data_IF_640863996706
#
_entry.id   IF_640863996706
#
_cell.length_a   1.000
_cell.length_b   1.000
_cell.length_c   1.000
_cell.angle_alpha   90.00
_cell.angle_beta   90.00
_cell.angle_gamma   90.00
#
_symmetry.space_group_name_H-M   'P 1'
#
loop_
_entity.id
_entity.type
_entity.pdbx_description
1 polymer ?
2 non-polymer ?
3 non-polymer ?
4 water ?
#
# COMPACT_ATOMS: atom_id res chain seq x y z
N UNK A 1 9.61 -8.76 20.30
CA UNK A 1 9.03 -8.97 18.98
C UNK A 1 8.34 -7.70 18.50
N UNK A 2 8.72 -7.23 17.31
CA UNK A 2 8.11 -6.05 16.74
C UNK A 2 6.75 -6.37 16.14
N UNK A 3 5.88 -5.37 16.10
CA UNK A 3 4.50 -5.52 15.69
C UNK A 3 4.17 -4.53 14.59
N UNK A 4 3.40 -4.97 13.61
CA UNK A 4 2.91 -4.11 12.53
C UNK A 4 1.42 -4.35 12.36
N UNK A 5 0.70 -3.28 12.06
CA UNK A 5 -0.75 -3.33 11.87
C UNK A 5 -1.10 -3.01 10.41
N UNK A 6 -2.01 -3.78 9.84
CA UNK A 6 -2.57 -3.45 8.54
C UNK A 6 -4.04 -3.07 8.72
N UNK A 7 -4.47 -2.08 7.95
CA UNK A 7 -5.86 -1.61 7.96
C UNK A 7 -6.33 -1.70 6.50
N UNK A 8 -6.94 -2.82 6.14
CA UNK A 8 -7.17 -3.11 4.73
C UNK A 8 -8.33 -4.09 4.60
N UNK A 9 -8.68 -4.40 3.35
CA UNK A 9 -9.73 -5.35 3.08
C UNK A 9 -9.28 -6.79 3.11
N UNK A 10 -10.26 -7.69 3.02
CA UNK A 10 -10.05 -9.13 3.09
C UNK A 10 -10.18 -9.75 1.71
N UNK A 11 -9.13 -10.45 1.27
CA UNK A 11 -9.09 -11.19 0.01
C UNK A 11 -9.22 -12.68 0.33
N UNK A 12 -10.36 -13.26 -0.04
CA UNK A 12 -10.59 -14.66 0.30
C UNK A 12 -9.57 -15.58 -0.34
N UNK A 13 -9.04 -15.19 -1.50
CA UNK A 13 -8.06 -16.01 -2.20
C UNK A 13 -6.66 -15.97 -1.62
N UNK A 14 -6.40 -15.02 -0.72
CA UNK A 14 -5.14 -14.99 0.00
C UNK A 14 -3.98 -14.34 -0.71
N UNK A 15 -4.18 -13.84 -1.93
CA UNK A 15 -3.08 -13.20 -2.65
C UNK A 15 -2.91 -11.72 -2.40
N UNK A 16 -3.92 -11.06 -1.84
CA UNK A 16 -3.88 -9.62 -1.67
C UNK A 16 -4.52 -9.25 -0.34
N UNK A 17 -4.62 -7.96 -0.08
CA UNK A 17 -5.35 -7.51 1.08
C UNK A 17 -4.65 -7.86 2.37
N UNK A 18 -5.45 -8.00 3.42
CA UNK A 18 -4.92 -8.32 4.74
C UNK A 18 -4.20 -9.66 4.73
N UNK A 19 -4.64 -10.59 3.87
CA UNK A 19 -3.97 -11.87 3.76
C UNK A 19 -2.54 -11.72 3.26
N UNK A 20 -2.35 -10.95 2.18
CA UNK A 20 -1.00 -10.67 1.72
C UNK A 20 -0.22 -9.83 2.71
N UNK A 21 -0.89 -8.93 3.42
CA UNK A 21 -0.20 -8.12 4.42
C UNK A 21 0.34 -8.97 5.55
N UNK A 22 -0.51 -9.85 6.12
CA UNK A 22 -0.06 -10.67 7.23
C UNK A 22 0.99 -11.68 6.78
N UNK A 23 0.84 -12.26 5.59
CA UNK A 23 1.84 -13.20 5.11
C UNK A 23 3.19 -12.53 4.94
N UNK A 24 3.18 -11.25 4.53
CA UNK A 24 4.44 -10.51 4.42
C UNK A 24 5.04 -10.22 5.79
N UNK A 25 4.20 -9.92 6.78
CA UNK A 25 4.72 -9.65 8.11
C UNK A 25 5.42 -10.88 8.67
N UNK A 26 4.84 -12.06 8.47
CA UNK A 26 5.46 -13.28 8.96
C UNK A 26 6.75 -13.57 8.23
N UNK A 27 6.83 -13.23 6.94
CA UNK A 27 8.06 -13.46 6.21
C UNK A 27 9.21 -12.65 6.78
N UNK A 28 8.92 -11.48 7.34
CA UNK A 28 9.95 -10.61 7.90
C UNK A 28 10.06 -10.74 9.41
N UNK A 29 9.35 -11.68 10.03
CA UNK A 29 9.45 -11.87 11.45
C UNK A 29 8.66 -10.91 12.32
N UNK A 30 7.76 -10.12 11.73
CA UNK A 30 6.98 -9.14 12.49
C UNK A 30 5.66 -9.77 12.91
N UNK A 31 5.25 -9.51 14.15
CA UNK A 31 3.91 -9.90 14.57
C UNK A 31 2.87 -9.05 13.85
N UNK A 32 1.81 -9.70 13.36
CA UNK A 32 0.86 -9.08 12.46
C UNK A 32 -0.49 -8.86 13.12
N UNK A 33 -1.02 -7.65 12.93
CA UNK A 33 -2.36 -7.30 13.36
C UNK A 33 -3.12 -6.68 12.19
N UNK A 34 -4.44 -6.78 12.23
CA UNK A 34 -5.26 -6.39 11.09
C UNK A 34 -6.58 -5.78 11.54
N UNK A 35 -6.93 -4.63 10.98
CA UNK A 35 -8.24 -4.03 11.16
C UNK A 35 -8.95 -4.08 9.80
N UNK A 36 -10.01 -4.88 9.72
CA UNK A 36 -10.69 -5.11 8.45
C UNK A 36 -11.58 -3.94 8.09
N UNK A 37 -11.42 -3.44 6.87
CA UNK A 37 -12.29 -2.39 6.34
C UNK A 37 -13.46 -2.95 5.55
N UNK A 38 -13.31 -4.13 4.96
CA UNK A 38 -14.31 -4.71 4.09
C UNK A 38 -13.95 -6.17 3.84
N UNK A 39 -14.95 -6.94 3.40
CA UNK A 39 -14.79 -8.35 3.09
C UNK A 39 -15.15 -8.56 1.62
N UNK A 40 -14.36 -9.36 0.90
CA UNK A 40 -14.65 -9.68 -0.47
C UNK A 40 -14.61 -11.18 -0.69
N UNK A 41 -15.48 -11.67 -1.57
CA UNK A 41 -15.30 -12.97 -2.21
C UNK A 41 -14.46 -12.73 -3.45
N UNK A 42 -13.30 -13.38 -3.52
CA UNK A 42 -12.32 -13.04 -4.54
C UNK A 42 -11.43 -14.24 -4.83
N UNK A 43 -10.97 -14.33 -6.08
CA UNK A 43 -10.00 -15.33 -6.48
C UNK A 43 -9.06 -14.68 -7.49
N UNK A 44 -8.28 -15.50 -8.21
CA UNK A 44 -7.37 -14.97 -9.22
C UNK A 44 -8.10 -14.41 -10.44
N UNK A 45 -9.36 -14.79 -10.64
CA UNK A 45 -10.15 -14.25 -11.73
C UNK A 45 -10.79 -12.91 -11.39
N UNK A 46 -10.73 -12.47 -10.15
CA UNK A 46 -11.26 -11.18 -9.74
C UNK A 46 -12.26 -11.31 -8.62
N UNK A 47 -12.80 -10.15 -8.22
CA UNK A 47 -13.77 -10.09 -7.14
C UNK A 47 -15.15 -10.52 -7.63
N UNK A 48 -15.93 -11.15 -6.74
CA UNK A 48 -17.31 -11.52 -7.00
C UNK A 48 -18.31 -10.91 -6.04
N UNK A 49 -17.87 -10.59 -4.81
CA UNK A 49 -18.76 -9.95 -3.81
C UNK A 49 -17.92 -9.01 -2.96
N UNK A 50 -18.46 -7.83 -2.65
CA UNK A 50 -17.75 -6.84 -1.79
C UNK A 50 -18.70 -6.37 -0.69
N UNK A 51 -18.31 -6.54 0.56
CA UNK A 51 -19.14 -6.14 1.72
C UNK A 51 -18.35 -5.15 2.56
N UNK A 52 -18.78 -3.90 2.58
CA UNK A 52 -18.08 -2.90 3.37
C UNK A 52 -18.55 -2.95 4.81
N UNK A 53 -17.60 -2.95 5.74
CA UNK A 53 -17.91 -3.00 7.15
C UNK A 53 -18.34 -1.62 7.67
N UNK A 54 -19.10 -1.58 8.76
CA UNK A 54 -19.51 -0.29 9.33
C UNK A 54 -18.29 0.51 9.76
N UNK A 55 -18.25 1.82 9.52
CA UNK A 55 -17.08 2.61 9.85
C UNK A 55 -16.71 2.51 11.33
N UNK A 56 -17.68 2.29 12.19
CA UNK A 56 -17.45 2.23 13.65
C UNK A 56 -16.77 0.91 14.03
N UNK A 57 -17.04 -0.15 13.26
CA UNK A 57 -16.39 -1.45 13.52
C UNK A 57 -14.93 -1.34 13.10
N UNK A 58 -14.67 -0.60 12.02
CA UNK A 58 -13.28 -0.41 11.63
C UNK A 58 -12.54 0.41 12.68
N UNK A 59 -13.22 1.41 13.25
CA UNK A 59 -12.61 2.19 14.33
C UNK A 59 -12.41 1.34 15.58
N UNK A 60 -13.39 0.48 15.90
CA UNK A 60 -13.28 -0.30 17.12
C UNK A 60 -12.10 -1.26 17.07
N UNK A 61 -11.86 -1.87 15.91
CA UNK A 61 -10.75 -2.81 15.81
C UNK A 61 -9.42 -2.09 16.02
N UNK A 62 -9.27 -0.89 15.47
CA UNK A 62 -8.05 -0.12 15.68
C UNK A 62 -7.94 0.31 17.13
N UNK A 63 -9.07 0.69 17.75
CA UNK A 63 -9.01 1.11 19.14
C UNK A 63 -8.67 -0.05 20.06
N UNK A 64 -9.16 -1.24 19.75
CA UNK A 64 -8.93 -2.39 20.65
C UNK A 64 -7.46 -2.82 20.59
N UNK A 65 -6.87 -2.82 19.41
CA UNK A 65 -5.48 -3.32 19.26
C UNK A 65 -4.51 -2.27 19.77
N UNK A 66 -4.80 -1.00 19.52
CA UNK A 66 -3.85 0.06 19.90
C UNK A 66 -3.88 0.32 21.41
N UNK A 67 -5.03 0.11 22.04
CA UNK A 67 -5.10 0.28 23.49
C UNK A 67 -4.34 -0.79 24.25
N UNK A 68 -4.01 -1.91 23.61
CA UNK A 68 -3.46 -3.07 24.31
C UNK A 68 -2.09 -3.48 23.83
N UNK A 69 -1.76 -3.27 22.56
CA UNK A 69 -0.55 -3.83 21.98
C UNK A 69 0.30 -2.75 21.32
N UNK A 70 1.62 -2.93 21.32
CA UNK A 70 2.49 -1.99 20.61
C UNK A 70 2.25 -2.04 19.11
N UNK A 71 2.42 -0.89 18.47
CA UNK A 71 2.35 -0.77 17.02
C UNK A 71 3.63 -0.05 16.59
N UNK A 72 4.62 -0.83 16.15
CA UNK A 72 5.88 -0.27 15.70
C UNK A 72 5.85 0.26 14.27
N UNK A 73 4.82 -0.10 13.50
CA UNK A 73 4.59 0.42 12.16
C UNK A 73 3.20 -0.02 11.72
N UNK A 74 2.69 0.60 10.65
CA UNK A 74 1.37 0.26 10.17
C UNK A 74 1.21 0.68 8.72
N UNK A 75 0.22 0.08 8.06
CA UNK A 75 -0.10 0.38 6.67
C UNK A 75 -1.61 0.36 6.50
N UNK A 76 -2.09 1.13 5.52
CA UNK A 76 -3.50 1.08 5.14
C UNK A 76 -3.61 0.61 3.70
N UNK A 77 -4.72 -0.07 3.42
CA UNK A 77 -4.97 -0.59 2.09
C UNK A 77 -6.29 -0.11 1.55
N UNK A 78 -7.12 -1.04 1.08
CA UNK A 78 -8.44 -0.66 0.59
C UNK A 78 -9.27 -0.10 1.74
N UNK A 79 -9.93 1.03 1.50
CA UNK A 79 -10.72 1.66 2.55
C UNK A 79 -12.19 1.82 2.19
N UNK A 80 -12.63 1.33 1.04
CA UNK A 80 -14.06 1.25 0.75
C UNK A 80 -14.75 2.54 0.37
N UNK A 81 -14.94 3.45 1.32
CA UNK A 81 -15.72 4.66 1.06
C UNK A 81 -15.22 5.79 1.94
N UNK A 82 -15.77 6.99 1.70
CA UNK A 82 -15.33 8.17 2.43
C UNK A 82 -15.56 8.05 3.92
N UNK A 83 -16.65 7.40 4.34
CA UNK A 83 -16.94 7.29 5.76
C UNK A 83 -15.90 6.44 6.47
N UNK A 84 -15.50 5.32 5.86
CA UNK A 84 -14.47 4.48 6.46
C UNK A 84 -13.14 5.22 6.48
N UNK A 85 -12.86 6.01 5.44
CA UNK A 85 -11.59 6.73 5.39
C UNK A 85 -11.50 7.74 6.53
N UNK A 86 -12.58 8.47 6.77
CA UNK A 86 -12.55 9.46 7.85
C UNK A 86 -12.38 8.78 9.19
N UNK A 87 -13.02 7.62 9.38
CA UNK A 87 -12.89 6.92 10.66
C UNK A 87 -11.48 6.40 10.88
N UNK A 88 -10.81 5.95 9.81
CA UNK A 88 -9.45 5.45 9.93
C UNK A 88 -8.49 6.58 10.31
N UNK A 89 -8.62 7.73 9.64
CA UNK A 89 -7.73 8.84 9.97
C UNK A 89 -7.97 9.34 11.39
N UNK A 90 -9.22 9.31 11.86
CA UNK A 90 -9.49 9.76 13.22
C UNK A 90 -8.87 8.82 14.26
N UNK A 91 -8.82 7.52 13.96
CA UNK A 91 -8.17 6.59 14.87
C UNK A 91 -6.66 6.74 14.83
N UNK A 92 -6.11 6.87 13.62
CA UNK A 92 -4.66 6.94 13.45
C UNK A 92 -4.12 8.17 14.16
N UNK A 93 -4.84 9.28 14.09
CA UNK A 93 -4.39 10.49 14.76
C UNK A 93 -4.51 10.36 16.26
N UNK A 94 -5.66 9.86 16.76
CA UNK A 94 -5.86 9.82 18.20
C UNK A 94 -4.83 8.91 18.86
N UNK A 95 -4.49 7.80 18.21
CA UNK A 95 -3.63 6.81 18.81
C UNK A 95 -2.17 6.96 18.38
N UNK A 96 -1.84 7.94 17.55
CA UNK A 96 -0.45 8.21 17.23
C UNK A 96 0.21 7.13 16.43
N UNK A 97 -0.51 6.52 15.49
CA UNK A 97 0.00 5.36 14.77
C UNK A 97 0.99 5.81 13.71
N UNK A 98 2.27 5.85 14.10
CA UNK A 98 3.38 6.20 13.17
C UNK A 98 4.40 5.10 13.36
N UNK A 99 5.32 4.79 12.42
CA UNK A 99 5.22 5.14 11.00
C UNK A 99 4.01 4.52 10.30
N UNK A 100 3.42 5.24 9.36
CA UNK A 100 2.23 4.79 8.66
C UNK A 100 2.51 4.82 7.16
N UNK A 101 2.35 3.67 6.51
CA UNK A 101 2.52 3.55 5.06
C UNK A 101 1.12 3.51 4.47
N UNK A 102 0.70 4.61 3.85
CA UNK A 102 -0.63 4.69 3.26
C UNK A 102 -0.52 4.33 1.78
N UNK A 103 -1.06 3.17 1.42
CA UNK A 103 -1.17 2.79 0.02
C UNK A 103 -2.49 3.31 -0.52
N UNK A 104 -2.49 4.24 -1.51
CA UNK A 104 -3.73 4.89 -1.94
C UNK A 104 -4.91 3.99 -2.31
N UNK A 105 -4.67 2.92 -3.05
CA UNK A 105 -5.76 1.97 -3.43
C UNK A 105 -6.96 2.75 -3.96
N UNK A 106 -6.72 3.63 -4.94
CA UNK A 106 -7.80 4.45 -5.53
C UNK A 106 -7.96 4.13 -7.01
N UNK A 107 -6.87 3.73 -7.67
CA UNK A 107 -6.93 3.33 -9.08
C UNK A 107 -6.16 2.02 -9.21
N UNK A 108 -6.81 1.02 -9.79
CA UNK A 108 -6.17 -0.27 -10.03
C UNK A 108 -5.08 -0.13 -11.09
N UNK A 109 -4.13 -1.07 -11.04
CA UNK A 109 -3.08 -1.10 -12.07
C UNK A 109 -3.69 -1.24 -13.46
N UNK A 110 -4.87 -1.85 -13.55
CA UNK A 110 -5.60 -1.98 -14.82
C UNK A 110 -6.25 -0.68 -15.25
N UNK A 111 -6.28 0.33 -14.38
CA UNK A 111 -6.96 1.58 -14.66
C UNK A 111 -8.38 1.67 -14.14
N UNK A 112 -8.90 0.63 -13.53
CA UNK A 112 -10.24 0.69 -12.96
C UNK A 112 -10.21 1.51 -11.67
N UNK A 113 -11.10 2.50 -11.52
CA UNK A 113 -11.17 3.22 -10.25
C UNK A 113 -11.58 2.30 -9.11
N UNK A 114 -11.01 2.53 -7.93
CA UNK A 114 -11.31 1.73 -6.75
C UNK A 114 -11.94 2.53 -5.62
N UNK A 115 -12.18 3.82 -5.80
CA UNK A 115 -12.63 4.67 -4.72
C UNK A 115 -13.46 5.79 -5.31
N UNK A 116 -14.55 6.14 -4.64
CA UNK A 116 -15.39 7.21 -5.12
C UNK A 116 -14.68 8.55 -4.95
N UNK A 117 -15.03 9.55 -5.76
CA UNK A 117 -14.36 10.86 -5.61
C UNK A 117 -14.52 11.48 -4.24
N UNK A 118 -15.66 11.28 -3.57
CA UNK A 118 -15.77 11.76 -2.20
C UNK A 118 -14.80 11.04 -1.27
N UNK A 119 -14.55 9.75 -1.52
CA UNK A 119 -13.56 9.03 -0.74
C UNK A 119 -12.14 9.50 -1.05
N UNK A 120 -11.88 9.87 -2.30
CA UNK A 120 -10.55 10.36 -2.65
C UNK A 120 -10.28 11.69 -1.97
N UNK A 121 -11.29 12.55 -1.87
CA UNK A 121 -11.09 13.83 -1.20
C UNK A 121 -10.83 13.65 0.29
N UNK A 122 -11.53 12.71 0.92
CA UNK A 122 -11.25 12.39 2.32
C UNK A 122 -9.86 11.79 2.47
N UNK A 123 -9.46 10.96 1.51
CA UNK A 123 -8.14 10.33 1.58
C UNK A 123 -7.03 11.37 1.49
N UNK A 124 -7.22 12.41 0.68
CA UNK A 124 -6.19 13.43 0.56
C UNK A 124 -6.21 14.39 1.75
N UNK A 125 -7.40 14.76 2.21
CA UNK A 125 -7.54 15.76 3.26
C UNK A 125 -7.28 15.17 4.65
N UNK A 126 -7.74 13.96 4.92
CA UNK A 126 -7.68 13.38 6.26
C UNK A 126 -6.51 12.44 6.46
N UNK A 127 -6.31 11.46 5.57
CA UNK A 127 -5.34 10.41 5.82
C UNK A 127 -3.93 10.78 5.37
N UNK A 128 -3.80 11.46 4.23
CA UNK A 128 -2.47 11.81 3.73
C UNK A 128 -1.61 12.59 4.72
N UNK A 129 -2.10 13.61 5.42
CA UNK A 129 -1.23 14.33 6.37
C UNK A 129 -0.66 13.42 7.46
N UNK A 130 -1.37 12.35 7.82
CA UNK A 130 -0.87 11.41 8.82
C UNK A 130 0.15 10.43 8.26
N UNK A 131 0.30 10.32 6.95
CA UNK A 131 1.16 9.30 6.37
C UNK A 131 2.62 9.72 6.40
N UNK A 132 3.46 8.86 6.97
CA UNK A 132 4.89 9.03 6.79
C UNK A 132 5.32 8.71 5.35
N UNK A 133 4.57 7.84 4.67
CA UNK A 133 4.87 7.45 3.30
C UNK A 133 3.59 7.08 2.56
N UNK A 134 3.46 7.55 1.32
CA UNK A 134 2.40 7.09 0.44
C UNK A 134 3.04 6.40 -0.75
N UNK A 135 2.31 5.46 -1.35
CA UNK A 135 2.86 4.65 -2.44
C UNK A 135 1.89 4.62 -3.63
N UNK A 136 1.64 5.76 -4.26
CA UNK A 136 0.81 5.77 -5.47
C UNK A 136 1.51 5.08 -6.64
N UNK A 137 0.70 4.44 -7.49
CA UNK A 137 1.17 4.09 -8.81
C UNK A 137 0.97 5.29 -9.74
N UNK A 138 1.52 5.19 -10.95
CA UNK A 138 1.56 6.38 -11.81
C UNK A 138 0.18 6.92 -12.12
N UNK A 139 -0.78 6.02 -12.41
CA UNK A 139 -2.14 6.49 -12.68
C UNK A 139 -2.77 7.13 -11.44
N UNK A 140 -2.48 6.59 -10.26
CA UNK A 140 -3.02 7.17 -9.04
C UNK A 140 -2.45 8.56 -8.79
N UNK A 141 -1.16 8.74 -9.05
CA UNK A 141 -0.56 10.07 -8.88
C UNK A 141 -1.14 11.07 -9.87
N UNK A 142 -1.47 10.62 -11.09
CA UNK A 142 -2.11 11.54 -12.02
C UNK A 142 -3.50 11.95 -11.55
N UNK A 143 -4.21 11.06 -10.87
CA UNK A 143 -5.54 11.43 -10.36
C UNK A 143 -5.43 12.36 -9.16
N UNK A 144 -4.46 12.13 -8.29
CA UNK A 144 -4.30 12.98 -7.11
C UNK A 144 -3.89 14.39 -7.51
N UNK A 145 -3.05 14.53 -8.53
CA UNK A 145 -2.50 15.82 -8.92
C UNK A 145 -3.29 16.52 -10.01
N UNK A 146 -4.05 15.79 -10.81
CA UNK A 146 -4.70 16.40 -11.94
C UNK A 146 -3.80 16.70 -13.10
N UNK A 147 -2.59 16.13 -13.13
CA UNK A 147 -1.62 16.42 -14.17
C UNK A 147 -1.12 15.12 -14.78
N UNK A 148 -0.82 15.12 -16.08
CA UNK A 148 -0.20 13.94 -16.70
C UNK A 148 1.21 13.71 -16.19
N UNK A 149 1.60 12.43 -16.15
CA UNK A 149 2.94 12.01 -15.76
C UNK A 149 3.44 11.10 -16.87
N UNK A 150 4.25 11.65 -17.78
CA UNK A 150 4.64 10.95 -19.00
C UNK A 150 6.14 10.88 -19.22
N UNK A 151 6.95 11.73 -18.58
CA UNK A 151 8.39 11.72 -18.72
C UNK A 151 9.03 11.55 -17.35
N UNK A 152 10.33 11.22 -17.36
CA UNK A 152 11.06 11.14 -16.10
C UNK A 152 11.05 12.48 -15.37
N UNK A 153 11.11 13.59 -16.11
CA UNK A 153 11.02 14.89 -15.47
C UNK A 153 9.64 15.10 -14.86
N UNK A 154 8.58 14.73 -15.57
CA UNK A 154 7.24 14.87 -15.02
C UNK A 154 7.03 13.95 -13.82
N UNK A 155 7.66 12.78 -13.80
CA UNK A 155 7.52 11.89 -12.67
C UNK A 155 8.19 12.47 -11.43
N UNK A 156 9.41 13.00 -11.59
CA UNK A 156 10.10 13.59 -10.45
C UNK A 156 9.32 14.79 -9.91
N UNK A 157 8.85 15.66 -10.81
CA UNK A 157 8.08 16.81 -10.36
C UNK A 157 6.76 16.39 -9.73
N UNK A 158 6.17 15.29 -10.22
CA UNK A 158 4.93 14.81 -9.62
C UNK A 158 5.15 14.30 -8.21
N UNK A 159 6.22 13.52 -8.00
CA UNK A 159 6.47 12.99 -6.67
C UNK A 159 6.77 14.10 -5.67
N UNK A 160 7.42 15.17 -6.11
CA UNK A 160 7.62 16.31 -5.22
C UNK A 160 6.31 17.02 -4.94
N UNK A 161 5.43 17.13 -5.95
CA UNK A 161 4.18 17.84 -5.76
C UNK A 161 3.29 17.13 -4.74
N UNK A 162 3.36 15.80 -4.66
CA UNK A 162 2.51 15.06 -3.75
C UNK A 162 2.88 15.32 -2.29
N UNK A 163 4.12 15.73 -2.01
CA UNK A 163 4.50 16.10 -0.65
C UNK A 163 3.68 17.27 -0.12
N UNK A 164 3.14 18.11 -1.02
CA UNK A 164 2.30 19.22 -0.60
C UNK A 164 1.00 18.76 0.04
N UNK A 165 0.58 17.52 -0.22
CA UNK A 165 -0.66 17.01 0.37
C UNK A 165 -0.50 16.59 1.82
N UNK A 166 0.72 16.53 2.34
CA UNK A 166 0.91 16.11 3.71
C UNK A 166 1.93 15.02 3.99
N UNK A 167 2.03 13.98 3.15
CA UNK A 167 2.90 12.85 3.50
C UNK A 167 4.35 13.29 3.65
N UNK A 168 5.03 12.69 4.62
CA UNK A 168 6.44 12.99 4.79
C UNK A 168 7.28 12.45 3.65
N UNK A 169 6.79 11.43 2.94
CA UNK A 169 7.54 10.85 1.84
C UNK A 169 6.57 10.28 0.82
N UNK A 170 7.02 10.24 -0.43
CA UNK A 170 6.22 9.76 -1.55
C UNK A 170 7.06 8.76 -2.34
N UNK A 171 6.52 7.58 -2.56
CA UNK A 171 7.14 6.60 -3.45
C UNK A 171 6.22 6.47 -4.65
N UNK A 172 6.62 7.08 -5.76
CA UNK A 172 5.85 7.05 -6.99
C UNK A 172 6.28 5.79 -7.74
N UNK A 173 5.53 4.72 -7.54
CA UNK A 173 5.83 3.44 -8.18
C UNK A 173 5.63 3.56 -9.68
N UNK A 174 6.59 3.04 -10.45
CA UNK A 174 6.45 2.98 -11.89
C UNK A 174 6.31 4.32 -12.55
N UNK A 175 6.90 5.37 -11.99
CA UNK A 175 6.71 6.69 -12.55
C UNK A 175 7.46 6.93 -13.84
N UNK A 176 8.42 6.06 -14.14
CA UNK A 176 9.14 6.12 -15.41
C UNK A 176 9.55 4.71 -15.78
N UNK A 177 9.38 4.37 -17.05
CA UNK A 177 9.80 3.09 -17.58
C UNK A 177 10.90 3.32 -18.60
N UNK A 178 11.90 2.43 -18.60
CA UNK A 178 13.00 2.53 -19.55
C UNK A 178 13.37 1.11 -19.98
N UNK A 179 12.92 0.73 -21.17
CA UNK A 179 13.18 -0.62 -21.63
C UNK A 179 12.50 -1.63 -20.73
N UNK A 180 13.27 -2.61 -20.27
CA UNK A 180 12.73 -3.68 -19.44
C UNK A 180 12.85 -3.40 -17.95
N UNK A 181 13.25 -2.19 -17.56
CA UNK A 181 13.30 -1.78 -16.17
C UNK A 181 12.16 -0.81 -15.86
N UNK A 182 11.78 -0.75 -14.59
CA UNK A 182 10.79 0.20 -14.09
C UNK A 182 11.39 0.99 -12.94
N UNK A 183 11.15 2.30 -12.93
CA UNK A 183 11.82 3.21 -12.01
C UNK A 183 10.79 3.77 -11.03
N UNK A 184 11.04 3.60 -9.74
CA UNK A 184 10.28 4.25 -8.69
C UNK A 184 11.00 5.51 -8.23
N UNK A 185 10.22 6.55 -7.92
CA UNK A 185 10.75 7.84 -7.49
C UNK A 185 10.37 8.06 -6.03
N UNK A 186 11.36 8.03 -5.14
CA UNK A 186 11.14 8.35 -3.74
C UNK A 186 11.46 9.83 -3.52
N UNK A 187 10.47 10.59 -3.10
CA UNK A 187 10.64 12.02 -2.83
C UNK A 187 10.43 12.29 -1.35
N UNK A 188 11.38 13.00 -0.74
CA UNK A 188 11.21 13.58 0.59
C UNK A 188 11.57 15.05 0.53
N UNK A 189 11.66 15.71 1.67
CA UNK A 189 12.19 17.07 1.67
C UNK A 189 13.66 17.12 1.37
N UNK A 190 14.39 16.02 1.63
CA UNK A 190 15.81 15.94 1.30
C UNK A 190 16.06 15.98 -0.20
N UNK A 191 15.14 15.46 -1.00
CA UNK A 191 15.32 15.43 -2.44
C UNK A 191 14.63 14.21 -3.05
N UNK A 192 15.17 13.77 -4.19
CA UNK A 192 14.57 12.61 -4.90
C UNK A 192 15.62 11.52 -5.09
N UNK A 193 15.19 10.27 -5.03
CA UNK A 193 16.01 9.08 -5.20
C UNK A 193 15.27 8.14 -6.17
N UNK A 194 16.05 7.32 -6.87
CA UNK A 194 15.50 6.40 -7.86
C UNK A 194 15.73 4.97 -7.42
N UNK A 195 14.76 4.11 -7.72
CA UNK A 195 14.84 2.67 -7.43
C UNK A 195 14.48 1.89 -8.68
N UNK A 196 15.46 1.19 -9.25
CA UNK A 196 15.22 0.34 -10.41
C UNK A 196 14.59 -0.98 -10.00
N UNK A 197 13.84 -1.58 -10.93
CA UNK A 197 13.33 -2.95 -10.78
C UNK A 197 13.03 -3.56 -12.15
N UNK A 198 13.42 -4.81 -12.38
CA UNK A 198 13.12 -5.45 -13.67
C UNK A 198 11.62 -5.63 -13.87
N UNK A 199 11.20 -5.54 -15.13
CA UNK A 199 9.79 -5.69 -15.51
C UNK A 199 9.52 -7.15 -15.79
N UNK A 200 9.01 -7.86 -14.79
CA UNK A 200 8.66 -9.26 -14.96
C UNK A 200 7.45 -9.38 -15.89
N UNK A 201 7.43 -10.42 -16.70
CA UNK A 201 6.31 -10.71 -17.60
C UNK A 201 5.64 -12.00 -17.12
N UNK A 202 4.54 -11.86 -16.38
CA UNK A 202 3.91 -13.02 -15.78
C UNK A 202 2.44 -12.73 -15.52
N UNK A 203 1.63 -13.80 -15.48
CA UNK A 203 0.26 -13.70 -14.98
C UNK A 203 0.20 -13.52 -13.47
N UNK A 204 1.24 -13.93 -12.76
CA UNK A 204 1.21 -13.98 -11.29
C UNK A 204 1.59 -12.60 -10.73
N UNK A 205 0.67 -11.65 -10.94
CA UNK A 205 0.85 -10.27 -10.52
C UNK A 205 -0.13 -9.82 -9.45
N UNK A 206 -0.96 -10.73 -8.95
CA UNK A 206 -1.95 -10.37 -7.94
C UNK A 206 -1.27 -9.97 -6.63
N UNK A 207 -1.76 -8.90 -6.01
CA UNK A 207 -1.27 -8.48 -4.72
C UNK A 207 0.07 -7.76 -4.71
N UNK A 208 0.55 -7.29 -5.86
CA UNK A 208 1.84 -6.61 -5.88
C UNK A 208 1.82 -5.31 -5.08
N UNK A 209 0.71 -4.59 -5.09
CA UNK A 209 0.62 -3.32 -4.40
C UNK A 209 0.57 -3.49 -2.89
N UNK A 211 1.52 -6.19 -1.12
CA UNK A 211 2.74 -6.84 -0.66
C UNK A 211 3.88 -5.84 -0.49
N UNK A 212 4.03 -4.90 -1.42
CA UNK A 212 5.17 -3.97 -1.34
C UNK A 212 4.98 -3.07 -0.12
N UNK A 213 3.83 -2.43 -0.03
CA UNK A 213 3.67 -1.52 1.11
C UNK A 213 3.76 -2.26 2.43
N UNK A 214 3.27 -3.50 2.50
CA UNK A 214 3.37 -4.25 3.75
C UNK A 214 4.82 -4.57 4.09
N UNK A 215 5.64 -4.87 3.07
CA UNK A 215 7.04 -5.14 3.33
C UNK A 215 7.77 -3.89 3.79
N UNK A 216 7.38 -2.72 3.26
CA UNK A 216 7.99 -1.48 3.73
C UNK A 216 7.66 -1.25 5.20
N UNK A 217 6.37 -1.41 5.55
CA UNK A 217 5.97 -1.21 6.93
C UNK A 217 6.60 -2.24 7.86
N UNK A 218 6.77 -3.48 7.39
CA UNK A 218 7.43 -4.48 8.21
C UNK A 218 8.88 -4.13 8.47
N UNK A 219 9.59 -3.67 7.44
CA UNK A 219 10.96 -3.25 7.62
C UNK A 219 11.05 -2.00 8.49
N UNK A 220 10.07 -1.10 8.39
CA UNK A 220 10.06 0.05 9.27
C UNK A 220 9.83 -0.38 10.72
N UNK A 221 9.01 -1.41 10.94
CA UNK A 221 8.79 -1.89 12.29
C UNK A 221 10.07 -2.44 12.90
N UNK A 222 10.95 -2.99 12.06
CA UNK A 222 12.24 -3.50 12.48
C UNK A 222 13.27 -2.40 12.70
N UNK A 223 12.93 -1.16 12.40
CA UNK A 223 13.83 -0.04 12.61
C UNK A 223 14.75 0.29 11.46
N UNK A 224 14.54 -0.32 10.29
CA UNK A 224 15.38 0.01 9.14
C UNK A 224 15.09 1.42 8.63
N UNK A 225 16.11 2.11 8.12
CA UNK A 225 15.89 3.43 7.51
C UNK A 225 14.99 3.33 6.29
N UNK A 226 14.26 4.43 6.03
CA UNK A 226 13.24 4.40 5.00
C UNK A 226 13.81 4.05 3.63
N UNK A 227 14.98 4.60 3.29
CA UNK A 227 15.56 4.28 1.99
C UNK A 227 15.96 2.82 1.90
N UNK A 228 16.56 2.28 2.96
CA UNK A 228 16.89 0.86 2.97
C UNK A 228 15.65 -0.01 3.04
N UNK A 229 14.58 0.48 3.66
CA UNK A 229 13.35 -0.31 3.73
C UNK A 229 12.69 -0.44 2.37
N UNK A 230 12.58 0.67 1.64
CA UNK A 230 11.95 0.59 0.32
C UNK A 230 12.82 -0.20 -0.66
N UNK A 231 14.13 -0.16 -0.49
CA UNK A 231 15.01 -0.91 -1.40
C UNK A 231 14.88 -2.41 -1.15
N UNK A 232 14.94 -2.82 0.12
CA UNK A 232 14.83 -4.23 0.45
C UNK A 232 13.44 -4.78 0.17
N UNK A 233 12.40 -3.94 0.27
CA UNK A 233 11.06 -4.40 -0.07
C UNK A 233 10.93 -4.68 -1.56
N UNK A 234 11.57 -3.88 -2.41
CA UNK A 234 11.47 -4.10 -3.85
C UNK A 234 12.17 -5.38 -4.27
N UNK A 235 13.31 -5.70 -3.63
CA UNK A 235 14.00 -6.95 -3.96
C UNK A 235 13.16 -8.16 -3.59
N UNK A 236 12.42 -8.07 -2.48
CA UNK A 236 11.56 -9.18 -2.08
C UNK A 236 10.40 -9.34 -3.04
N UNK A 237 9.82 -8.22 -3.50
CA UNK A 237 8.74 -8.29 -4.48
C UNK A 237 9.23 -8.86 -5.80
N UNK A 238 10.47 -8.56 -6.19
CA UNK A 238 11.00 -9.14 -7.43
C UNK A 238 11.16 -10.65 -7.28
N UNK A 239 11.69 -11.11 -6.14
CA UNK A 239 11.83 -12.55 -5.92
C UNK A 239 10.47 -13.23 -5.80
N UNK A 240 9.51 -12.56 -5.16
CA UNK A 240 8.17 -13.12 -5.03
C UNK A 240 7.49 -13.26 -6.38
N UNK A 241 7.76 -12.34 -7.31
CA UNK A 241 7.22 -12.45 -8.66
C UNK A 241 7.91 -13.55 -9.44
N UNK A 242 9.24 -13.61 -9.36
CA UNK A 242 10.00 -14.59 -10.13
C UNK A 242 9.71 -16.02 -9.70
N UNK A 243 9.39 -16.24 -8.43
CA UNK A 243 9.19 -17.60 -7.92
C UNK A 243 7.74 -17.87 -7.55
N UNK A 244 6.80 -17.10 -8.10
CA UNK A 244 5.41 -17.21 -7.70
C UNK A 244 4.84 -18.58 -8.09
N UNK A 245 4.01 -19.17 -7.24
CA UNK A 245 3.30 -20.40 -7.64
C UNK A 245 2.34 -20.13 -8.78
N UNK A 246 2.17 -21.12 -9.65
CA UNK A 246 1.16 -21.03 -10.70
C UNK A 246 -0.18 -21.55 -10.18
N UNK A 247 -0.70 -20.85 -9.17
CA UNK A 247 -2.02 -21.13 -8.63
C UNK A 247 -3.07 -20.30 -9.34
N UNK A 248 -4.26 -20.88 -9.52
CA UNK A 248 -5.39 -20.18 -10.09
C UNK A 248 -5.37 -20.15 -11.61
N UNK A 249 -6.47 -19.66 -12.18
CA UNK A 249 -6.61 -19.56 -13.62
C UNK A 249 -6.33 -18.16 -14.17
N UNK A 250 -6.23 -17.16 -13.29
CA UNK A 250 -6.04 -15.78 -13.79
C UNK A 250 -4.80 -15.11 -13.25
N UNK A 251 -4.95 -13.90 -12.71
CA UNK A 251 -3.81 -13.20 -12.08
C UNK A 251 -3.42 -13.96 -10.82
N UNK A 252 -2.33 -14.72 -10.89
CA UNK A 252 -1.95 -15.58 -9.77
C UNK A 252 -1.26 -14.87 -8.65
N UNK A 253 -1.28 -15.45 -7.44
CA UNK A 253 -0.61 -14.85 -6.27
C UNK A 253 0.91 -14.90 -6.35
N UNK A 254 1.55 -14.01 -5.61
CA UNK A 254 2.99 -14.00 -5.43
C UNK A 254 3.44 -15.12 -4.49
N UNK A 255 4.72 -15.47 -4.58
CA UNK A 255 5.35 -16.39 -3.63
C UNK A 255 5.88 -15.60 -2.44
N UNK A 256 5.09 -15.54 -1.36
CA UNK A 256 5.48 -14.75 -0.20
C UNK A 256 6.61 -15.36 0.60
N UNK A 257 6.96 -16.63 0.36
CA UNK A 257 8.07 -17.26 1.04
C UNK A 257 9.42 -16.92 0.43
N UNK A 258 9.45 -16.20 -0.69
CA UNK A 258 10.69 -15.91 -1.40
C UNK A 258 11.59 -14.96 -0.62
#
# INVERSE_FOLDING_TARGET
>A
MRVALTIAGSDSGGGAGVQADLKTFSRFGVYGMSALTLVTAQNTLGVQRVHLLPPELVYAQIQAVAEDLPIHAAKTGALGNAAIVEAVAEAVRRFGIRPLVVDPVMVAKSGDPLLAPEAVAALKERLFPLATLITPNRLEAEALLGRPIRTLEEAEEAAKALLALGPKAVLLKGGHLEGEEAVDLLATGEGIRRFSAPRVQTRNTHGTGXTLSAAIAALLALGRPLEEAVAEAKAYLTRALETAPSLGHGHGPLNHFA
#
